data_IF_127125275125
#
_entry.id   IF_127125275125
#
_cell.length_a   1.000
_cell.length_b   1.000
_cell.length_c   1.000
_cell.angle_alpha   90.00
_cell.angle_beta   90.00
_cell.angle_gamma   90.00
#
_symmetry.space_group_name_H-M   'P 1'
#
loop_
_entity.id
_entity.type
_entity.pdbx_description
1 polymer ?
#
# COMPACT_ATOMS: atom_id res chain seq x y z
N UNK A 1 -3.59 11.12 -3.86
CA UNK A 1 -4.61 9.95 -3.97
C UNK A 1 -5.52 9.61 -4.69
N UNK A 2 -6.34 9.93 -4.88
CA UNK A 2 -7.61 10.28 -5.88
C UNK A 2 -6.94 10.42 -7.50
N UNK A 3 -6.47 11.42 -7.45
CA UNK A 3 -5.95 11.27 -8.95
C UNK A 3 -5.31 9.81 -9.56
N UNK A 4 -4.66 9.14 -8.47
CA UNK A 4 -4.31 7.64 -8.65
C UNK A 4 -5.10 6.95 -8.79
N UNK A 5 -6.14 6.32 -8.45
CA UNK A 5 -7.19 5.48 -8.29
C UNK A 5 -8.53 6.34 -9.12
N UNK A 6 -9.17 7.40 -9.76
CA UNK A 6 -9.69 8.54 -10.18
C UNK A 6 -9.32 9.24 -10.90
N UNK A 7 -8.30 8.77 -12.19
CA UNK A 7 -7.87 9.42 -13.10
C UNK A 7 -8.51 10.04 -14.21
N UNK A 8 -9.72 9.89 -13.88
CA UNK A 8 -11.17 10.10 -15.02
C UNK A 8 -11.73 11.39 -14.39
N UNK A 9 -11.51 11.15 -13.36
CA UNK A 9 -12.78 12.20 -12.76
C UNK A 9 -12.00 13.41 -11.98
N UNK A 10 -12.62 14.67 -11.79
CA UNK A 10 -11.87 15.63 -10.93
C UNK A 10 -12.28 15.40 -9.72
N UNK A 11 -11.25 16.01 -8.69
CA UNK A 11 -12.25 15.91 -7.53
C UNK A 11 -12.55 17.21 -7.27
N UNK A 12 -13.91 17.44 -6.83
CA UNK A 12 -14.63 18.66 -5.99
C UNK A 12 -13.85 19.39 -5.12
N UNK A 13 -13.15 18.56 -4.36
CA UNK A 13 -12.29 19.02 -2.57
C UNK A 13 -12.06 18.59 -1.54
N UNK A 14 -11.39 19.01 -1.02
CA UNK A 14 -11.64 17.69 0.30
C UNK A 14 -12.88 17.29 1.27
N UNK A 15 -13.49 18.10 0.88
CA UNK A 15 -14.93 18.28 1.51
C UNK A 15 -16.01 17.77 0.64
N UNK A 16 -16.17 16.36 0.19
CA UNK A 16 -16.98 15.93 -0.77
C UNK A 16 -17.22 14.46 -0.66
N UNK A 17 -18.74 13.97 -1.22
CA UNK A 17 -18.46 12.46 -1.08
C UNK A 17 -18.18 11.43 -2.12
N UNK A 18 -17.70 12.09 -3.05
CA UNK A 18 -16.26 11.30 -4.00
C UNK A 18 -15.47 10.30 -3.50
N UNK A 19 -14.82 10.83 -1.73
CA UNK A 19 -14.22 9.54 -0.73
C UNK A 19 -15.06 8.82 -0.30
N UNK A 20 -16.09 9.11 -0.66
CA UNK A 20 -16.81 7.50 -0.44
C UNK A 20 -16.66 6.59 -1.61
N UNK A 21 -16.21 6.40 -2.59
CA UNK A 21 -16.18 5.93 -3.77
C UNK A 21 -14.93 5.05 -3.83
N UNK A 22 -13.71 5.44 -3.08
CA UNK A 22 -12.28 5.01 -3.16
C UNK A 22 -12.52 4.19 -1.48
N UNK A 23 -13.62 4.65 -0.74
CA UNK A 23 -13.61 3.84 0.63
C UNK A 23 -13.49 4.08 1.99
N UNK A 24 -13.56 5.90 1.81
CA UNK A 24 -13.54 6.45 2.56
C UNK A 24 -15.13 6.66 3.59
N UNK A 25 -14.48 6.83 5.05
CA UNK A 25 -16.22 7.22 5.55
C UNK A 25 -16.36 9.10 5.60
N UNK A 26 -17.76 9.03 5.03
CA UNK A 26 -18.36 10.31 4.92
C UNK A 26 -17.53 11.55 3.96
N UNK A 27 -17.54 12.34 4.27
CA UNK A 27 -16.91 13.69 3.22
C UNK A 27 -15.31 14.39 3.40
N UNK A 28 -15.26 14.08 4.42
CA UNK A 28 -13.84 14.58 4.79
C UNK A 28 -13.10 13.08 5.08
N UNK A 29 -11.91 13.09 4.24
CA UNK A 29 -10.97 11.80 4.38
C UNK A 29 -10.19 11.93 5.41
N UNK A 30 -9.66 12.46 6.12
CA UNK A 30 -9.01 13.11 7.40
C UNK A 30 -9.26 12.17 8.67
N UNK A 31 -11.04 12.27 8.73
CA UNK A 31 -11.58 11.48 10.11
C UNK A 31 -11.09 10.55 10.30
N UNK A 32 -10.63 9.57 9.01
CA UNK A 32 -10.61 7.94 8.84
C UNK A 32 -9.03 8.09 8.97
N UNK A 33 -7.99 8.77 9.23
CA UNK A 33 -7.00 9.11 9.79
C UNK A 33 -6.45 8.82 11.00
N UNK A 34 -7.62 9.50 12.00
CA UNK A 34 -6.85 9.41 13.37
C UNK A 34 -5.83 8.10 13.87
N UNK A 35 -6.34 7.42 13.46
CA UNK A 35 -5.23 6.78 14.22
C UNK A 35 -4.08 6.07 13.25
N UNK A 36 -3.65 5.83 12.17
CA UNK A 36 -2.61 5.32 11.39
C UNK A 36 -1.77 6.79 10.60
N UNK A 37 -2.71 7.72 10.99
CA UNK A 37 -1.93 9.14 10.46
C UNK A 37 -1.53 9.36 8.93
N UNK A 38 -0.27 10.37 8.68
CA UNK A 38 -0.41 10.62 7.71
C UNK A 38 0.86 9.37 7.04
N UNK A 39 1.15 8.34 7.49
CA UNK A 39 1.58 6.89 7.21
C UNK A 39 0.42 6.25 6.63
N UNK A 40 -0.71 6.09 6.73
CA UNK A 40 -2.01 5.54 6.21
C UNK A 40 -2.48 6.03 5.33
N UNK A 41 -2.43 7.14 4.74
CA UNK A 41 -2.03 8.41 3.61
C UNK A 41 -0.60 7.49 2.68
N UNK A 42 0.27 7.89 3.29
CA UNK A 42 1.36 7.39 2.90
C UNK A 42 1.25 6.06 2.04
N UNK A 43 1.05 5.16 2.74
CA UNK A 43 1.08 3.61 2.04
C UNK A 43 -0.32 3.51 0.93
N UNK A 44 -1.68 3.88 1.32
CA UNK A 44 -1.76 4.05 -0.06
C UNK A 44 -1.73 4.71 -1.18
N UNK A 45 -1.43 5.82 -0.88
CA UNK A 45 -0.64 6.33 -2.12
C UNK A 45 0.40 5.82 -2.54
N UNK A 46 1.72 5.05 -2.00
CA UNK A 46 2.33 4.12 -2.76
C UNK A 46 1.71 2.90 -3.37
N UNK A 47 0.59 2.55 -2.91
CA UNK A 47 0.40 1.24 -3.33
C UNK A 47 -0.18 1.91 -4.59
N UNK A 48 -1.13 2.37 -4.52
CA UNK A 48 -1.79 3.41 -5.99
C UNK A 48 -0.49 3.62 -6.95
N UNK A 49 0.41 4.41 -6.60
CA UNK A 49 1.67 4.80 -7.58
C UNK A 49 2.65 3.88 -8.13
N UNK A 50 2.79 2.74 -7.09
CA UNK A 50 3.99 1.58 -7.83
C UNK A 50 3.18 0.22 -8.38
N UNK A 51 2.21 0.49 -7.56
CA UNK A 51 1.37 -1.01 -8.25
C UNK A 51 -0.49 -0.32 -8.63
N UNK A 52 -0.16 0.31 -9.57
CA UNK A 52 -1.48 0.49 -9.93
C UNK A 52 -2.74 -0.44 -10.55
N UNK A 53 -1.96 -1.45 -10.82
CA UNK A 53 -2.69 -2.62 -11.59
C UNK A 53 -3.59 -3.36 -10.53
N UNK A 54 -2.74 -3.46 -9.24
CA UNK A 54 -3.51 -4.36 -8.57
C UNK A 54 -4.09 -3.28 -7.27
N UNK A 55 -3.81 -2.26 -7.22
CA UNK A 55 -4.59 -1.85 -6.72
C UNK A 55 -6.13 -1.15 -7.04
N UNK A 56 -5.90 -0.95 -8.43
CA UNK A 56 -7.14 -0.49 -9.29
C UNK A 56 -7.97 -1.88 -9.14
N UNK A 57 -7.49 -3.32 -9.14
CA UNK A 57 -8.34 -4.78 -8.76
C UNK A 57 -8.62 -4.51 -7.81
N UNK A 58 -7.57 -4.23 -6.71
CA UNK A 58 -8.34 -4.25 -5.06
C UNK A 58 -9.53 -3.57 -5.13
N UNK A 59 -9.57 -1.61 -5.58
CA UNK A 59 -10.71 -0.88 -5.63
C UNK A 59 -11.97 -1.56 -6.29
N UNK A 60 -11.62 -2.19 -7.12
CA UNK A 60 -13.25 -3.03 -8.13
C UNK A 60 -13.86 -4.55 -6.90
N UNK A 61 -12.88 -4.74 -6.46
CA UNK A 61 -13.22 -6.02 -6.09
C UNK A 61 -13.68 -5.51 -4.71
N UNK A 62 -13.42 -4.58 -4.20
CA UNK A 62 -13.92 -3.72 -2.93
C UNK A 62 -15.86 -3.27 -3.56
N UNK A 63 -15.97 -2.82 -4.89
CA UNK A 63 -17.08 -2.59 -5.22
C UNK A 63 -18.40 -3.90 -5.27
N UNK A 64 -17.69 -5.19 -5.37
CA UNK A 64 -18.27 -6.44 -5.35
C UNK A 64 -20.01 -5.65 -4.85
N UNK A 65 -20.43 -6.77 -5.64
CA UNK A 65 -22.66 -6.53 -4.83
C UNK A 65 -23.02 -6.94 -3.97
N UNK A 66 -21.96 -8.62 -3.29
CA UNK A 66 -21.98 -9.04 -1.77
C UNK A 66 -20.70 -8.73 -0.98
N UNK A 67 -19.50 -9.45 -1.51
CA UNK A 67 -18.55 -8.76 -0.81
C UNK A 67 -18.10 -7.96 -0.80
N UNK A 68 -18.58 -6.46 -1.13
CA UNK A 68 -17.82 -5.76 -0.89
C UNK A 68 -17.24 -5.19 0.18
N UNK A 69 -16.02 -4.19 0.37
CA UNK A 69 -15.29 -3.53 1.60
C UNK A 69 -15.03 -2.17 1.53
N UNK A 70 -14.76 -1.68 2.54
CA UNK A 70 -13.88 -0.08 1.99
C UNK A 70 -12.51 0.36 2.01
N UNK A 71 -12.39 -0.05 0.61
CA UNK A 71 -10.94 0.01 0.11
C UNK A 71 -10.32 0.95 0.94
N UNK A 72 -10.15 2.49 1.19
CA UNK A 72 -9.22 3.02 2.02
C UNK A 72 -9.24 2.74 3.64
N UNK A 73 -10.56 2.60 4.22
CA UNK A 73 -10.44 1.92 5.51
C UNK A 73 -10.07 0.75 5.84
N UNK A 74 -10.07 -0.67 4.96
CA UNK A 74 -9.12 -1.78 4.95
C UNK A 74 -7.53 -1.39 4.70
N UNK A 75 -7.15 -0.37 3.82
CA UNK A 75 -6.07 0.33 3.83
C UNK A 75 -5.20 0.95 5.09
N UNK A 76 -6.08 1.55 5.49
CA UNK A 76 -5.43 2.14 6.66
C UNK A 76 -5.49 0.62 7.87
N UNK A 77 -6.75 -0.10 8.19
CA UNK A 77 -6.41 -1.33 9.00
C UNK A 77 -5.17 -2.21 8.70
N UNK A 78 -4.56 -2.44 7.61
CA UNK A 78 -3.67 -2.95 7.01
C UNK A 78 -2.19 -2.00 7.23
N UNK A 79 -2.16 -0.81 7.04
CA UNK A 79 -1.12 -0.08 7.70
C UNK A 79 -1.29 -0.24 9.34
N UNK A 80 -1.94 -0.74 10.37
CA UNK A 80 -1.97 -0.74 11.62
C UNK A 80 -1.62 -1.94 11.53
N UNK A 81 -1.97 -3.20 11.33
CA UNK A 81 -0.95 -4.41 10.90
C UNK A 81 0.42 -4.20 11.19
N UNK A 82 0.48 -3.86 9.55
CA UNK A 82 2.36 -3.63 9.18
C UNK A 82 2.77 -2.80 10.70
N UNK A 83 2.23 -2.06 11.02
CA UNK A 83 3.02 -1.43 12.08
C UNK A 83 2.81 -2.18 13.74
N UNK A 84 1.99 -2.88 13.38
CA UNK A 84 2.16 -4.02 14.91
C UNK A 84 3.29 -4.92 14.38
N UNK A 85 3.22 -5.06 13.06
CA UNK A 85 4.14 -6.55 13.25
C UNK A 85 5.73 -6.01 13.45
N UNK A 86 5.41 -4.81 13.09
CA UNK A 86 7.37 -3.94 13.07
C UNK A 86 7.40 -3.90 14.97
N UNK A 87 6.00 -3.23 15.68
CA UNK A 87 6.27 -2.72 16.80
C UNK A 87 6.71 -4.46 17.87
N UNK A 88 6.31 -5.38 17.37
CA UNK A 88 6.21 -6.83 18.10
C UNK A 88 7.55 -7.64 17.59
N UNK A 89 8.32 -6.78 16.81
CA UNK A 89 9.57 -7.34 16.29
C UNK A 89 9.34 -8.60 15.25
N UNK A 90 8.13 -8.83 14.62
CA UNK A 90 8.19 -9.87 13.90
C UNK A 90 9.02 -9.69 12.71
N UNK A 91 8.89 -8.36 12.10
CA UNK A 91 9.46 -8.20 11.30
C UNK A 91 10.92 -7.95 11.46
N UNK A 92 11.64 -8.64 12.21
CA UNK A 92 12.78 -8.52 11.94
C UNK A 92 14.01 -8.97 11.40
N UNK A 93 13.68 -10.39 10.55
CA UNK A 93 14.24 -11.53 9.73
C UNK A 93 13.99 -10.83 8.67
N UNK A 94 12.59 -10.25 7.96
CA UNK A 94 12.31 -9.71 7.12
C UNK A 94 13.19 -8.23 6.98
N UNK A 95 13.25 -7.45 7.64
CA UNK A 95 14.33 -6.59 7.24
C UNK A 95 15.79 -6.64 7.55
N UNK A 96 16.19 -7.53 8.12
CA UNK A 96 17.38 -8.12 7.99
C UNK A 96 17.98 -8.76 6.50
N UNK A 97 16.91 -8.90 5.75
CA UNK A 97 17.24 -9.58 4.72
C UNK A 97 17.15 -8.59 3.74
N UNK A 98 16.15 -7.77 3.74
CA UNK A 98 15.51 -6.85 2.76
C UNK A 98 15.66 -5.68 2.71
N UNK A 99 16.56 -5.06 3.92
CA UNK A 99 16.57 -3.70 4.39
C UNK A 99 15.78 -3.06 5.07
N UNK A 100 15.85 -1.90 6.04
CA UNK A 100 15.41 -1.10 6.37
C UNK A 100 14.41 0.47 6.54
N UNK A 101 14.54 0.14 4.64
CA UNK A 101 14.25 1.81 4.05
C UNK A 101 13.29 1.56 3.97
N UNK A 102 12.22 2.55 3.83
CA UNK A 102 11.03 3.07 3.64
C UNK A 102 9.95 2.02 2.68
N UNK A 103 11.02 1.69 1.45
CA UNK A 103 10.34 1.55 0.25
C UNK A 103 9.99 0.05 1.11
N UNK A 104 11.25 -0.90 1.69
CA UNK A 104 10.89 -2.34 2.00
C UNK A 104 10.01 -2.45 2.91
N UNK A 105 9.55 -1.53 3.62
CA UNK A 105 7.90 -1.22 4.57
C UNK A 105 7.33 -1.28 3.78
N UNK A 106 6.79 -0.12 2.41
CA UNK A 106 6.16 -0.03 1.69
C UNK A 106 6.18 -1.30 0.88
N UNK A 107 6.51 -2.12 0.74
CA UNK A 107 6.66 -3.43 -0.13
C UNK A 107 5.58 -4.32 0.86
N UNK A 108 6.03 -4.64 1.92
CA UNK A 108 5.37 -5.36 2.81
C UNK A 108 3.56 -4.79 2.67
N UNK A 109 3.32 -3.44 2.93
CA UNK A 109 2.31 -3.14 3.23
C UNK A 109 1.25 -3.45 1.26
N UNK A 110 2.21 -3.06 0.71
CA UNK A 110 1.58 -3.54 -0.92
C UNK A 110 1.08 -4.78 -0.95
N UNK A 111 2.30 -5.95 -0.52
CA UNK A 111 1.90 -6.87 -0.30
C UNK A 111 1.01 -7.50 0.43
N UNK A 112 0.71 -7.14 1.73
CA UNK A 112 -0.45 -7.08 2.54
C UNK A 112 -1.66 -6.49 2.26
N UNK A 113 -2.15 -5.69 1.61
CA UNK A 113 -3.46 -5.60 0.69
C UNK A 113 -3.59 -5.92 -0.95
N UNK A 114 -2.85 -6.39 -1.34
CA UNK A 114 -2.26 -7.54 -2.39
C UNK A 114 -3.11 -8.82 -2.04
N UNK A 115 -2.55 -9.71 -0.85
CA UNK A 115 -3.37 -10.71 -0.37
C UNK A 115 -4.74 -10.47 0.20
N UNK A 116 -4.50 -9.74 0.99
CA UNK A 116 -6.01 -9.39 1.46
C UNK A 116 -6.77 -9.52 0.53
N UNK A 117 -6.92 -8.53 -0.48
CA UNK A 117 -7.93 -8.60 -1.20
C UNK A 117 -7.95 -10.04 -2.30
N UNK A 118 -7.08 -10.66 -2.33
CA UNK A 118 -7.21 -12.23 -2.98
C UNK A 118 -7.58 -12.67 -1.72
N UNK A 119 -7.48 -12.74 -0.41
CA UNK A 119 -7.79 -13.54 0.37
C UNK A 119 -9.90 -13.62 0.45
N UNK A 120 -10.07 -11.82 0.76
CA UNK A 120 -11.55 -11.59 0.83
C UNK A 120 -12.47 -12.33 -0.17
N UNK A 121 -11.72 -12.04 -1.45
CA UNK A 121 -12.74 -12.47 -2.67
C UNK A 121 -12.99 -14.06 -3.06
N UNK A 122 -11.94 -14.69 -2.34
CA UNK A 122 -11.70 -16.10 -2.79
C UNK A 122 -12.41 -17.03 -1.47
N UNK A 123 -12.85 -16.61 -0.66
CA UNK A 123 -13.91 -17.29 0.26
C UNK A 123 -15.22 -17.66 0.02
N UNK A 124 -15.48 -18.58 0.48
CA UNK A 124 -16.77 -19.48 0.10
C UNK A 124 -17.50 -20.21 1.50
N UNK A 125 -18.50 -19.57 2.18
CA UNK A 125 -19.35 -18.64 1.12
C UNK A 125 -18.92 -17.05 1.42
N UNK A 126 -18.99 -16.34 -0.13
CA UNK A 126 -18.83 -14.87 -0.05
C UNK A 126 -18.76 -13.95 1.42
N UNK A 127 -18.23 -13.66 1.89
CA UNK A 127 -18.02 -12.72 3.25
C UNK A 127 -19.05 -11.48 2.93
N UNK A 128 -19.82 -11.01 3.84
CA UNK A 128 -20.40 -9.45 3.77
C UNK A 128 -19.88 -8.47 4.86
N UNK A 129 -19.59 -7.24 4.84
CA UNK A 129 -19.31 -6.67 4.97
C UNK A 129 -19.49 -6.38 6.92
N UNK A 130 -20.00 -7.42 7.15
CA UNK A 130 -20.41 -8.09 8.66
C UNK A 130 -19.43 -9.19 9.45
N UNK A 131 -18.63 -9.63 8.37
CA UNK A 131 -17.39 -10.82 8.93
C UNK A 131 -16.62 -10.18 9.10
N UNK A 132 -16.18 -8.50 8.51
CA UNK A 132 -14.95 -8.15 8.30
C UNK A 132 -13.58 -8.27 9.56
N UNK A 133 -14.64 -8.03 10.68
CA UNK A 133 -13.35 -7.82 11.85
C UNK A 133 -12.98 -9.27 12.05
N UNK A 134 -14.00 -10.64 11.49
CA UNK A 134 -13.33 -12.18 12.32
C UNK A 134 -12.21 -12.50 10.54
N UNK A 135 -12.76 -12.31 9.25
CA UNK A 135 -11.99 -12.84 8.14
C UNK A 135 -10.61 -11.78 7.99
N UNK A 136 -10.78 -10.35 8.80
CA UNK A 136 -9.56 -9.75 9.11
C UNK A 136 -8.26 -10.21 10.25
N UNK A 137 -9.31 -10.85 11.04
CA UNK A 137 -8.56 -11.46 12.62
C UNK A 137 -7.65 -12.78 11.69
N UNK A 138 -8.65 -13.43 10.97
CA UNK A 138 -7.79 -14.51 10.46
C UNK A 138 -6.95 -14.55 9.51
N UNK A 139 -7.12 -13.36 8.78
CA UNK A 139 -5.95 -12.86 7.94
C UNK A 139 -4.55 -12.41 8.31
N UNK A 140 -5.06 -11.60 9.35
CA UNK A 140 -3.65 -11.10 10.30
C UNK A 140 -2.88 -12.57 10.44
N UNK A 141 -3.45 -13.50 11.49
CA UNK A 141 -2.77 -14.82 11.83
C UNK A 141 -2.51 -15.75 10.54
N UNK A 142 -2.70 -15.59 9.85
CA UNK A 142 -2.16 -16.21 8.51
C UNK A 142 -0.70 -15.26 7.83
N UNK A 143 -1.03 -14.39 7.59
CA UNK A 143 0.12 -13.52 7.21
C UNK A 143 1.14 -13.51 8.61
N UNK A 144 0.91 -13.58 9.66
CA UNK A 144 2.02 -13.32 10.54
C UNK A 144 2.70 -15.26 10.72
N UNK A 145 1.69 -15.99 10.74
CA UNK A 145 2.56 -17.53 10.18
C UNK A 145 3.35 -17.53 9.17
N UNK A 146 3.21 -16.62 7.90
CA UNK A 146 4.17 -17.00 6.70
C UNK A 146 5.30 -16.18 7.50
N UNK A 147 5.14 -14.91 8.19
CA UNK A 147 6.28 -13.94 8.33
C UNK A 147 6.89 -15.08 9.51
N UNK A 148 6.41 -15.91 10.45
CA UNK A 148 7.71 -16.64 11.41
C UNK A 148 7.65 -17.32 10.61
N UNK A 149 7.42 -18.40 9.18
CA UNK A 149 7.91 -19.07 8.29
C UNK A 149 8.93 -18.13 7.28
N UNK A 150 9.47 -17.50 7.38
CA UNK A 150 10.39 -16.62 6.86
C UNK A 150 10.35 -16.13 5.10
N UNK A 151 8.57 -16.41 5.00
CA UNK A 151 8.20 -15.93 3.59
C UNK A 151 8.58 -14.70 3.37
N UNK A 152 9.02 -14.73 2.04
CA UNK A 152 9.21 -13.20 1.13
C UNK A 152 7.67 -12.34 0.99
N UNK A 153 7.61 -11.53 1.63
CA UNK A 153 6.67 -10.63 1.47
C UNK A 153 6.56 -9.03 0.65
N UNK A 154 6.79 -9.55 -0.32
CA UNK A 154 7.41 -8.42 -1.19
C UNK A 154 6.37 -8.04 -2.71
N UNK A 155 5.50 -7.21 -2.75
CA UNK A 155 4.20 -7.65 -4.13
C UNK A 155 5.51 -7.39 -5.36
N UNK A 156 6.02 -7.14 -5.10
CA UNK A 156 7.11 -6.73 -6.59
C UNK A 156 7.84 -8.60 -7.08
N UNK A 157 7.57 -9.64 -6.18
CA UNK A 157 7.56 -10.62 -6.57
C UNK A 157 6.78 -11.62 -6.68
N UNK A 158 5.31 -11.36 -6.32
CA UNK A 158 4.09 -12.00 -6.68
C UNK A 158 3.33 -11.96 -7.39
N UNK A 159 3.41 -10.68 -8.47
CA UNK A 159 3.05 -10.76 -9.42
C UNK A 159 3.16 -11.27 -10.26
N UNK A 160 2.09 -11.62 -11.63
CA UNK A 160 2.42 -12.50 -12.58
C UNK A 160 3.34 -12.15 -13.81
N UNK A 161 3.43 -11.11 -13.83
CA UNK A 161 4.68 -10.36 -14.53
C UNK A 161 5.61 -10.41 -14.30
N UNK A 162 6.44 -10.80 -12.95
CA UNK A 162 7.46 -11.65 -12.64
C UNK A 162 7.55 -13.12 -12.29
N UNK A 163 6.68 -13.74 -12.66
CA UNK A 163 6.61 -15.09 -12.42
C UNK A 163 7.17 -15.27 -13.87
N UNK A 164 6.67 -14.45 -14.45
CA UNK A 164 7.02 -14.38 -16.46
C UNK A 164 8.47 -14.44 -16.57
N UNK A 165 9.55 -13.76 -15.80
CA UNK A 165 10.69 -13.15 -15.86
C UNK A 165 11.28 -13.90 -15.02
N UNK A 166 11.07 -15.47 -14.42
CA UNK A 166 11.99 -16.39 -13.90
C UNK A 166 12.16 -16.54 -12.71
N UNK A 167 11.67 -15.64 -11.77
CA UNK A 167 11.86 -15.42 -9.95
C UNK A 167 11.07 -16.17 -9.44
N UNK A 168 10.73 -17.74 -9.85
CA UNK A 168 10.05 -18.49 -9.39
C UNK A 168 10.59 -19.64 -9.29
N UNK A 169 11.26 -19.55 -7.71
CA UNK A 169 11.93 -20.71 -7.41
C UNK A 169 13.37 -20.81 -7.70
N UNK A 170 14.51 -19.85 -7.10
CA UNK A 170 15.73 -19.95 -6.57
C UNK A 170 16.21 -18.84 -5.44
N UNK A 171 17.01 -19.30 -4.90
CA UNK A 171 17.35 -18.27 -3.32
C UNK A 171 17.23 -16.61 -3.91
N UNK A 172 17.41 -15.94 -2.40
CA UNK A 172 16.85 -14.86 -2.87
C UNK A 172 18.60 -14.40 -3.65
N UNK A 173 18.15 -13.19 -4.09
CA UNK A 173 19.52 -12.71 -5.11
C UNK A 173 20.71 -12.43 -3.69
N UNK A 174 21.71 -12.88 -3.84
CA UNK A 174 22.99 -11.92 -2.79
C UNK A 174 23.10 -10.89 -3.22
N UNK A 175 23.11 -9.96 -2.68
CA UNK A 175 22.96 -8.37 -2.35
C UNK A 175 23.57 -7.59 -3.40
N UNK A 176 22.87 -7.42 -4.55
CA UNK A 176 23.00 -5.95 -5.56
C UNK A 176 22.03 -6.34 -6.56
N UNK A 177 21.15 -5.57 -6.27
CA UNK A 177 20.31 -4.44 -7.08
C UNK A 177 19.95 -3.69 -6.31
N UNK A 178 20.22 -2.29 -6.36
CA UNK A 178 19.62 -0.79 -5.77
C UNK A 178 18.62 -0.42 -6.60
N UNK A 179 17.60 -0.12 -6.24
CA UNK A 179 16.48 0.31 -6.69
C UNK A 179 16.49 1.77 -7.96
N UNK A 180 15.96 1.36 -8.83
CA UNK A 180 15.88 2.39 -10.09
C UNK A 180 15.89 3.58 -9.00
N UNK A 181 16.95 4.62 -9.45
CA UNK A 181 17.24 5.90 -8.66
C UNK A 181 16.07 7.01 -8.88
N UNK A 182 15.35 7.54 -8.29
CA UNK A 182 14.56 8.38 -7.95
C UNK A 182 15.49 9.50 -8.90
N UNK A 183 14.47 9.65 -10.27
CA UNK A 183 14.96 11.11 -10.90
C UNK A 183 15.55 12.29 -9.95
N UNK A 184 16.45 12.56 -9.79
CA UNK A 184 16.79 13.80 -8.73
C UNK A 184 16.21 15.01 -9.52
N UNK A 185 15.03 15.71 -8.93
CA UNK A 185 14.76 17.05 -9.62
C UNK A 185 15.71 18.00 -9.99
N UNK A 186 16.65 18.17 -11.08
CA UNK A 186 17.49 19.46 -11.26
C UNK A 186 16.55 20.91 -12.25
N UNK A 187 16.11 21.29 -10.89
CA UNK A 187 16.05 22.95 -10.64
C UNK A 187 16.69 23.39 -9.64
N UNK A 188 17.37 23.33 -10.19
CA UNK A 188 19.42 24.41 -10.18
C UNK A 188 18.66 25.47 -10.21
N UNK A 189 17.87 26.44 -9.35
CA UNK A 189 17.20 27.64 -9.55
C UNK A 189 18.62 28.80 -9.38
N UNK A 190 19.52 29.15 -10.72
CA UNK A 190 20.86 29.71 -10.74
C UNK A 190 19.96 31.04 -9.67
N UNK A 191 20.02 31.95 -9.13
CA UNK A 191 20.21 32.90 -8.45
C UNK A 191 21.19 33.74 -8.78
N UNK A 192 21.27 34.24 -10.20
CA UNK A 192 22.25 35.60 -10.39
C UNK A 192 21.97 36.83 -9.29
N UNK A 193 22.85 37.09 -8.15
CA UNK A 193 23.01 38.67 -7.54
C UNK A 193 23.75 39.61 -8.21
N UNK A 194 22.34 40.40 -9.01
CA UNK A 194 22.61 42.13 -9.14
C UNK A 194 23.27 42.70 -8.13
N UNK A 195 24.93 43.26 -7.79
CA UNK A 195 25.05 44.04 -7.40
C UNK A 195 24.45 45.00 -7.87
N UNK A 196 23.30 46.03 -7.41
CA UNK A 196 23.10 47.68 -7.07
C UNK A 196 24.24 48.32 -6.51
N UNK A 197 24.98 48.91 -6.96
CA UNK A 197 25.55 50.45 -6.54
C UNK A 197 24.87 51.07 -6.68
N UNK A 198 23.95 52.19 -5.16
CA UNK A 198 23.87 52.67 -4.66
C UNK A 198 24.73 54.23 -4.77
N UNK A 199 25.12 55.27 -5.03
CA UNK A 199 25.29 56.49 -4.80
C UNK A 199 24.37 57.10 -4.65
#
# INVERSE_FOLDING_TARGET
LWDLLRPHEKLEGRYTKQWTEIGFQGKDPATDFRGMGMLGLDDLVYYAKYYPMSSKNALECSHDAISWYSFAIVGINITSFAVQTLRTRQLQYYLFLNGTDRSVYHELYCYLFHRFNAYWSTLEPKPSIMDFERVFADFKIMMERQLARRKLMMLRYDTKENMLLGYGHHQPPSAVAAPPRLPQDEAGEHIELETKKSK
#
